data_IF_388030228074
#
_entry.id   IF_388030228074
#
_cell.length_a   1.000
_cell.length_b   1.000
_cell.length_c   1.000
_cell.angle_alpha   90.00
_cell.angle_beta   90.00
_cell.angle_gamma   90.00
#
_symmetry.space_group_name_H-M   'P 1'
#
loop_
_entity.id
_entity.type
_entity.pdbx_description
1 polymer ?
#
# COMPACT_ATOMS: atom_id res chain seq x y z
N UNK A 1 -5.89 14.13 -1.66
CA UNK A 1 -4.74 13.47 -2.73
C UNK A 1 -4.71 12.17 -2.64
N UNK A 2 -4.65 11.58 -3.93
CA UNK A 2 -4.28 10.55 -4.34
C UNK A 2 -2.55 9.79 -4.56
N UNK A 3 -2.57 8.90 -4.06
CA UNK A 3 -1.74 8.05 -4.14
C UNK A 3 -1.69 6.67 -5.20
N UNK A 4 -0.88 6.29 -6.32
CA UNK A 4 -1.37 5.20 -6.97
C UNK A 4 0.11 4.09 -6.42
N UNK A 5 -0.15 2.75 -6.29
CA UNK A 5 1.56 1.91 -6.06
C UNK A 5 1.32 0.90 -6.94
N UNK A 6 2.27 0.24 -7.90
CA UNK A 6 2.11 -1.08 -8.07
C UNK A 6 2.43 -2.28 -7.27
N UNK A 7 1.81 -3.43 -7.18
CA UNK A 7 2.40 -4.42 -6.83
C UNK A 7 2.70 -5.46 -7.43
N UNK A 8 3.80 -5.72 -7.55
CA UNK A 8 4.48 -7.19 -8.79
C UNK A 8 5.16 -7.70 -7.61
N UNK A 9 5.63 -8.77 -8.70
CA UNK A 9 6.35 -10.11 -8.24
C UNK A 9 7.29 -10.48 -8.98
N UNK A 10 8.35 -11.01 -8.49
CA UNK A 10 9.85 -11.76 -8.81
C UNK A 10 9.80 -13.19 -8.08
N UNK A 11 10.93 -13.52 -8.68
CA UNK A 11 11.55 -15.09 -8.02
C UNK A 11 11.25 -15.27 -6.69
N UNK A 12 11.91 -13.78 -6.19
CA UNK A 12 12.36 -14.05 -4.50
C UNK A 12 11.57 -12.88 -3.92
N UNK A 13 10.85 -12.01 -4.22
CA UNK A 13 10.25 -11.01 -4.15
C UNK A 13 8.71 -10.03 -4.11
N UNK A 14 8.02 -9.93 -3.39
CA UNK A 14 6.60 -8.60 -3.37
C UNK A 14 7.55 -7.42 -3.52
N UNK A 15 7.23 -6.73 -4.79
CA UNK A 15 7.42 -5.42 -4.50
C UNK A 15 6.41 -4.33 -4.58
N UNK A 16 6.45 -3.84 -3.73
CA UNK A 16 5.44 -2.31 -3.61
C UNK A 16 5.95 -1.45 -4.03
N UNK A 17 5.43 -0.57 -5.35
CA UNK A 17 6.26 0.78 -6.05
C UNK A 17 5.21 1.77 -5.91
N UNK A 18 5.45 3.22 -5.36
CA UNK A 18 4.91 4.13 -5.70
C UNK A 18 4.72 4.66 -7.78
N UNK A 19 4.09 4.59 -7.78
CA UNK A 19 3.96 5.30 -9.36
C UNK A 19 3.80 7.07 -9.43
N UNK A 20 4.32 7.88 -8.84
CA UNK A 20 4.57 8.83 -8.70
C UNK A 20 5.99 9.49 -9.02
N UNK A 21 5.70 10.08 -10.03
CA UNK A 21 7.51 10.22 -11.01
C UNK A 21 8.42 11.10 -10.15
N UNK A 22 7.58 11.83 -9.02
CA UNK A 22 8.53 12.22 -8.60
C UNK A 22 8.91 11.94 -7.12
N UNK A 23 8.78 10.70 -6.69
CA UNK A 23 8.86 9.76 -5.14
C UNK A 23 10.10 9.52 -5.86
N UNK A 24 10.75 9.49 -4.45
CA UNK A 24 12.34 9.37 -4.23
C UNK A 24 12.85 8.30 -3.21
N UNK A 25 11.51 7.39 -2.70
CA UNK A 25 11.98 6.91 -1.95
C UNK A 25 11.65 5.27 -2.69
N UNK A 26 13.34 4.16 -2.08
CA UNK A 26 13.07 3.32 -2.81
C UNK A 26 11.47 2.24 -2.92
N UNK A 27 11.30 0.92 -3.40
CA UNK A 27 10.50 0.36 -3.78
C UNK A 27 9.83 -0.15 -2.41
N UNK A 28 9.11 -0.95 -1.75
CA UNK A 28 8.55 -1.13 -0.47
C UNK A 28 9.30 -3.13 -1.00
N UNK A 29 10.15 -3.79 -0.25
CA UNK A 29 10.43 -5.21 -0.86
C UNK A 29 9.77 -6.18 0.73
N UNK A 30 9.37 -6.98 -0.17
CA UNK A 30 9.05 -8.01 0.93
C UNK A 30 9.22 -9.50 0.39
N UNK A 31 10.39 -9.80 1.41
CA UNK A 31 11.24 -11.26 1.05
C UNK A 31 9.91 -12.29 1.17
N UNK A 32 9.59 -13.40 -0.08
CA UNK A 32 8.46 -14.26 -0.15
C UNK A 32 9.31 -15.41 0.71
N UNK A 33 10.20 -15.67 1.43
CA UNK A 33 10.49 -16.51 2.30
C UNK A 33 10.18 -16.63 3.34
N UNK A 34 10.39 -15.13 4.01
CA UNK A 34 10.04 -14.96 5.19
C UNK A 34 8.34 -14.49 5.48
N UNK A 35 7.42 -14.22 4.18
CA UNK A 35 6.44 -13.45 4.49
C UNK A 35 5.93 -12.96 5.21
N UNK A 36 6.83 -11.95 5.71
CA UNK A 36 6.74 -10.89 6.91
C UNK A 36 7.16 -9.89 6.31
N UNK A 37 6.42 -8.57 6.73
CA UNK A 37 7.40 -7.01 6.65
C UNK A 37 6.81 -6.30 8.40
N UNK A 38 7.87 -5.16 7.75
CA UNK A 38 7.73 -4.47 9.15
C UNK A 38 6.46 -3.42 8.60
N UNK A 39 5.57 -3.00 9.80
CA UNK A 39 3.97 -2.33 9.79
C UNK A 39 4.55 -0.90 10.27
N UNK A 40 5.19 -0.77 10.48
CA UNK A 40 5.56 0.56 11.05
C UNK A 40 6.40 0.81 9.50
N UNK A 41 7.07 0.19 9.07
CA UNK A 41 7.89 0.80 7.54
C UNK A 41 7.07 0.74 6.44
N UNK A 42 5.72 -0.21 6.39
CA UNK A 42 4.73 0.16 5.19
C UNK A 42 4.36 1.17 6.04
N UNK A 43 3.79 1.59 7.05
CA UNK A 43 2.43 2.93 7.49
C UNK A 43 3.48 3.69 6.68
N UNK A 44 4.69 3.90 6.99
CA UNK A 44 5.45 4.96 6.75
C UNK A 44 5.81 5.42 5.38
N UNK A 45 5.69 4.21 4.52
CA UNK A 45 5.83 4.28 3.01
C UNK A 45 4.42 4.45 2.25
N UNK A 46 3.23 3.95 2.81
CA UNK A 46 1.87 4.05 2.28
C UNK A 46 1.67 5.76 2.92
N UNK A 47 1.71 5.91 3.45
CA UNK A 47 0.75 6.81 4.63
C UNK A 47 1.57 8.42 5.05
N UNK A 48 2.57 8.07 4.69
CA UNK A 48 3.45 9.70 4.97
C UNK A 48 2.76 10.87 4.28
N UNK A 49 3.55 11.75 5.29
CA UNK A 49 2.61 12.96 4.20
C UNK A 49 1.22 13.61 4.09
N UNK A 50 0.36 13.14 4.42
CA UNK A 50 -0.98 13.27 4.63
C UNK A 50 -1.74 14.53 5.60
N UNK A 51 -1.27 15.48 4.30
CA UNK A 51 -2.06 16.87 4.87
C UNK A 51 -3.87 17.08 4.81
N UNK A 52 -4.14 16.32 3.75
CA UNK A 52 -5.55 16.45 3.51
C UNK A 52 -6.32 14.63 3.25
N UNK A 53 -7.49 15.00 3.06
CA UNK A 53 -8.09 13.35 2.28
C UNK A 53 -7.55 12.39 1.24
N UNK A 54 -7.00 11.75 2.01
CA UNK A 54 -6.33 10.38 1.41
C UNK A 54 -6.98 9.81 0.24
N UNK A 55 -6.61 9.14 -1.16
CA UNK A 55 -6.96 7.98 -1.55
C UNK A 55 -6.04 7.16 -1.89
N UNK A 56 -5.53 6.30 -1.87
CA UNK A 56 -4.44 5.01 -2.18
C UNK A 56 -5.01 3.65 -3.02
N UNK A 57 -4.68 3.81 -3.87
CA UNK A 57 -4.94 3.20 -5.12
C UNK A 57 -4.03 1.40 -5.08
N UNK A 58 -4.01 0.76 -5.08
CA UNK A 58 -2.83 -0.82 -5.17
C UNK A 58 -3.15 -1.48 -6.41
N UNK A 59 -2.59 -1.42 -7.72
CA UNK A 59 -2.90 -2.06 -8.85
C UNK A 59 -2.15 -3.43 -8.45
N UNK A 60 -2.81 -4.72 -8.60
CA UNK A 60 -2.01 -5.66 -8.91
C UNK A 60 -1.44 -5.66 -10.08
N UNK A 61 -0.08 -6.70 -10.44
CA UNK A 61 0.50 -6.47 -11.54
C UNK A 61 1.48 -7.83 -11.33
N UNK A 62 0.59 -8.55 -10.56
CA UNK A 62 1.14 -10.19 -10.62
C UNK A 62 0.66 -10.94 -11.23
N UNK A 63 1.00 -12.12 -11.12
CA UNK A 63 0.46 -13.30 -12.61
C UNK A 63 -0.77 -13.62 -11.90
N UNK A 64 -1.60 -13.66 -12.82
CA UNK A 64 -3.17 -14.39 -12.06
C UNK A 64 -3.37 -15.57 -12.07
N UNK A 65 -2.63 -16.50 -12.33
CA UNK A 65 -2.11 -17.61 -11.18
C UNK A 65 -1.61 -17.89 -10.36
N UNK A 66 -0.86 -16.92 -9.88
CA UNK A 66 0.13 -16.58 -8.44
C UNK A 66 -0.65 -16.48 -7.38
N UNK A 67 -1.69 -17.77 -6.83
CA UNK A 67 -2.61 -17.54 -5.72
C UNK A 67 -1.52 -17.36 -4.55
N UNK A 68 -0.77 -17.47 -4.18
CA UNK A 68 0.32 -16.67 -3.14
C UNK A 68 0.45 -15.20 -3.08
N UNK A 69 1.12 -14.90 -4.44
CA UNK A 69 0.50 -13.48 -4.98
C UNK A 69 -0.57 -12.88 -4.34
N UNK A 70 -1.76 -13.46 -4.99
CA UNK A 70 -3.54 -12.63 -4.56
C UNK A 70 -3.46 -12.56 -3.49
N UNK A 71 -3.32 -13.79 -2.65
CA UNK A 71 -3.45 -13.61 -1.18
C UNK A 71 -2.66 -12.45 -0.47
N UNK A 72 -1.42 -12.20 -0.96
CA UNK A 72 -0.48 -11.38 -0.09
C UNK A 72 -1.57 -10.02 -0.78
N UNK A 73 -1.32 -10.03 -1.73
CA UNK A 73 -2.07 -8.63 -2.39
C UNK A 73 -3.55 -8.27 -1.49
N UNK A 74 -4.17 -9.32 -1.33
CA UNK A 74 -5.46 -9.22 -0.64
C UNK A 74 -5.07 -8.82 0.60
N UNK A 75 -4.18 -9.44 1.25
CA UNK A 75 -3.97 -8.55 2.80
C UNK A 75 -3.27 -7.27 3.34
N UNK A 76 -2.65 -6.82 1.53
CA UNK A 76 -2.15 -5.50 1.53
C UNK A 76 -3.05 -4.60 1.29
N UNK A 77 -4.05 -5.16 0.75
CA UNK A 77 -5.01 -4.06 -0.40
C UNK A 77 -6.27 -3.65 1.08
N UNK A 78 -6.52 -4.89 2.17
CA UNK A 78 -7.14 -4.46 3.23
C UNK A 78 -6.68 -3.89 4.35
N UNK A 79 -5.71 -3.93 4.52
CA UNK A 79 -4.92 -3.14 5.51
C UNK A 79 -5.18 -1.84 5.25
N UNK A 80 -4.91 -1.78 3.80
CA UNK A 80 -4.70 0.22 3.29
C UNK A 80 -6.46 0.65 3.46
N UNK A 81 -7.25 0.10 2.76
CA UNK A 81 -8.43 0.27 2.63
C UNK A 81 -8.96 0.46 4.30
N UNK A 82 -8.73 -0.13 5.66
CA UNK A 82 -9.15 -0.08 6.47
C UNK A 82 -8.65 1.46 7.39
N UNK A 83 -7.07 1.92 6.96
CA UNK A 83 -6.74 2.39 7.20
C UNK A 83 -7.03 4.13 6.95
N UNK A 84 -7.19 3.92 5.56
CA UNK A 84 -7.68 4.98 4.61
C UNK A 84 -9.29 5.42 5.07
N UNK A 85 -10.19 4.45 5.39
CA UNK A 85 -11.27 4.47 5.50
C UNK A 85 -11.27 5.46 6.85
N UNK A 86 -10.58 4.28 8.05
CA UNK A 86 -10.40 5.26 9.42
C UNK A 86 -9.88 6.68 9.71
N UNK A 87 -8.99 6.95 8.83
CA UNK A 87 -8.23 8.22 8.77
C UNK A 87 -9.45 9.42 8.33
N UNK A 88 -9.68 8.46 7.16
CA UNK A 88 -10.36 9.77 6.46
C UNK A 88 -11.83 10.21 6.70
N UNK A 89 -12.39 8.96 8.20
CA UNK A 89 -13.84 9.85 8.76
C UNK A 89 -12.84 10.08 10.35
N UNK A 90 -11.94 10.16 10.45
CA UNK A 90 -11.20 10.61 12.09
C UNK A 90 -10.65 11.89 11.82
N UNK A 91 -10.22 12.32 10.79
CA UNK A 91 -8.82 13.24 10.58
C UNK A 91 -9.67 14.15 9.55
N UNK A 92 -10.29 13.80 8.73
CA UNK A 92 -11.21 14.35 7.51
C UNK A 92 -12.26 14.70 7.23
N UNK A 93 -13.49 14.13 8.36
CA UNK A 93 -14.53 13.85 7.98
C UNK A 93 -14.49 15.29 8.95
N UNK A 94 -15.40 16.41 8.48
CA UNK A 94 -15.28 17.63 9.03
C UNK A 94 -16.33 17.50 10.11
N UNK A 95 -16.09 18.05 11.17
CA UNK A 95 -16.76 18.02 12.47
C UNK A 95 -17.98 18.66 12.10
N UNK A 96 -19.26 17.71 12.04
CA UNK A 96 -20.25 18.18 12.41
C UNK A 96 -20.89 18.99 13.31
N UNK A 97 -20.62 20.48 12.71
CA UNK A 97 -21.12 21.88 13.09
C UNK A 97 -22.33 22.14 12.41
#
# INVERSE_FOLDING_TARGET
MKKTFEFTSNEGQYILRNTNPNEKREAFIIDKKEMQFDTNQFYQYVFSDVKTKMEVEILDKTDENDSAAKRFFGVISEITSGVINRMNEKCFSASKL
#
